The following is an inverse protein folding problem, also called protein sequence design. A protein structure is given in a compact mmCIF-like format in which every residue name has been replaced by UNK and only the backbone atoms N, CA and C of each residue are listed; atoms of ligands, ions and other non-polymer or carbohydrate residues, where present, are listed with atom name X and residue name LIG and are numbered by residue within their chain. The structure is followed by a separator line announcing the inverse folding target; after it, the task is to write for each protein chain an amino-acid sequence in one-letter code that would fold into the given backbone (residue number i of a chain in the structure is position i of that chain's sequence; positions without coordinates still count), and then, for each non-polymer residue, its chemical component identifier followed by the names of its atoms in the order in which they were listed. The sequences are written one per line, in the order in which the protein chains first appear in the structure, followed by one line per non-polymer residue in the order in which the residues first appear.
data_IF_998663347523
#
_entry.id   IF_998663347523
#
_cell.length_a   1.000
_cell.length_b   1.000
_cell.length_c   1.000
_cell.angle_alpha   90.00
_cell.angle_beta   90.00
_cell.angle_gamma   90.00
#
_symmetry.space_group_name_H-M   'P 1'
#
loop_
_entity.id
_entity.type
_entity.pdbx_description
1 polymer ?
#
# COMPACT_ATOMS: atom_id res chain seq x y z
N UNK A 1 0.52 -18.46 14.64
CA UNK A 1 -0.41 -16.96 14.28
C UNK A 1 0.05 -16.27 13.18
N UNK A 2 -0.67 -15.95 12.65
CA UNK A 2 0.10 -15.46 10.81
C UNK A 2 -0.40 -13.37 10.77
N UNK A 3 0.15 -12.27 10.39
CA UNK A 3 0.22 -11.62 10.12
C UNK A 3 -0.38 -11.00 8.94
N UNK A 4 -0.65 -10.10 8.39
CA UNK A 4 -1.27 -9.60 7.22
C UNK A 4 -0.71 -8.88 6.61
N UNK A 5 0.09 -9.19 5.35
CA UNK A 5 0.67 -7.47 4.50
C UNK A 5 -0.23 -6.87 3.65
N UNK A 6 -0.20 -5.61 4.09
CA UNK A 6 -0.70 -4.83 2.75
C UNK A 6 -0.16 -4.32 2.11
N UNK A 7 -0.23 -4.65 0.60
CA UNK A 7 0.50 -3.70 -0.11
C UNK A 7 -0.33 -2.87 -1.05
N UNK A 8 -0.01 -1.33 -0.57
CA UNK A 8 -0.56 -0.64 -1.21
C UNK A 8 -0.12 0.23 -2.38
N UNK A 9 -0.80 0.07 -3.43
CA UNK A 9 -0.85 0.82 -4.96
C UNK A 9 0.60 0.83 -5.45
N UNK A 10 1.29 -0.21 -5.31
CA UNK A 10 2.56 -0.98 -6.00
C UNK A 10 2.37 -1.15 -7.65
N UNK A 11 1.40 -0.36 -8.27
CA UNK A 11 0.99 -0.54 -9.83
C UNK A 11 2.10 0.22 -10.65
N UNK A 12 2.11 0.03 -12.06
CA UNK A 12 2.84 0.33 -13.02
C UNK A 12 2.43 2.18 -13.13
N UNK A 13 1.01 2.39 -12.49
CA UNK A 13 0.69 3.94 -12.82
C UNK A 13 1.69 4.76 -11.81
N UNK A 14 2.16 4.15 -10.78
CA UNK A 14 2.95 4.83 -9.45
C UNK A 14 4.84 4.67 -9.84
N UNK A 15 4.31 3.38 -10.54
CA UNK A 15 6.13 2.90 -10.45
C UNK A 15 7.07 2.75 -11.47
N UNK A 16 5.81 3.37 -12.71
CA UNK A 16 6.84 3.43 -13.93
C UNK A 16 6.74 4.23 -14.68
N UNK A 17 8.22 5.06 -15.13
CA UNK A 17 7.90 6.16 -15.78
C UNK A 17 7.52 6.40 -16.83
N UNK A 18 7.13 7.30 -17.51
CA UNK A 18 6.03 7.93 -18.57
C UNK A 18 4.51 8.29 -18.21
N UNK A 19 3.90 7.81 -16.75
CA UNK A 19 2.61 8.22 -16.29
C UNK A 19 2.68 8.91 -15.35
N UNK A 20 1.28 9.96 -15.47
CA UNK A 20 1.17 11.20 -15.06
C UNK A 20 1.37 11.19 -13.13
N UNK A 21 1.29 10.21 -12.80
CA UNK A 21 1.41 10.36 -11.41
C UNK A 21 2.11 9.11 -10.86
N UNK A 22 3.01 9.51 -11.92
CA UNK A 22 4.85 8.55 -11.48
C UNK A 22 5.67 8.89 -9.79
N UNK A 23 5.43 8.28 -9.48
CA UNK A 23 6.18 8.48 -7.89
C UNK A 23 7.95 9.09 -7.88
N UNK A 24 8.68 8.82 -8.61
CA UNK A 24 9.53 9.18 -9.07
C UNK A 24 11.19 8.23 -9.29
N UNK A 25 12.06 7.99 -9.46
CA UNK A 25 12.78 7.45 -9.41
C UNK A 25 13.33 6.66 -7.75
N UNK A 26 13.45 7.90 -6.83
CA UNK A 26 13.54 7.59 -5.95
C UNK A 26 12.61 6.54 -5.30
N UNK A 27 10.93 6.59 -5.65
CA UNK A 27 10.35 6.17 -4.92
C UNK A 27 10.71 4.50 -5.64
N UNK A 28 11.05 4.13 -6.56
CA UNK A 28 11.59 2.04 -7.15
C UNK A 28 12.28 2.26 -5.94
N UNK A 29 13.29 3.12 -5.22
CA UNK A 29 14.65 2.15 -4.72
C UNK A 29 13.43 1.26 -2.98
N UNK A 30 12.32 1.55 -3.31
CA UNK A 30 11.73 0.77 -2.13
C UNK A 30 11.61 -0.66 -1.97
N UNK A 31 11.53 -0.87 -3.71
CA UNK A 31 10.85 -2.22 -4.29
C UNK A 31 11.90 -3.77 -3.57
N UNK A 32 13.04 -3.22 -3.52
CA UNK A 32 13.67 -4.37 -3.22
C UNK A 32 13.74 -4.80 -1.50
N UNK A 33 13.14 -3.64 -0.87
CA UNK A 33 12.98 -3.85 0.24
C UNK A 33 11.61 -4.71 0.53
N UNK A 34 10.83 -4.27 -0.43
CA UNK A 34 9.18 -4.65 -0.50
C UNK A 34 8.91 -6.18 -1.03
N UNK A 35 10.38 -6.62 -1.81
CA UNK A 35 10.46 -7.77 -1.87
C UNK A 35 10.92 -8.89 -0.81
N UNK A 36 12.16 -8.08 0.06
CA UNK A 36 12.66 -8.86 1.04
C UNK A 36 11.40 -9.16 2.40
N UNK A 37 10.72 -7.64 2.36
CA UNK A 37 9.53 -7.74 3.34
C UNK A 37 8.46 -9.39 2.95
N UNK A 38 7.65 -9.27 1.84
CA UNK A 38 7.22 -10.24 1.29
C UNK A 38 7.68 -11.75 1.49
N UNK A 39 9.01 -12.10 1.16
CA UNK A 39 9.41 -13.31 0.80
C UNK A 39 10.02 -13.61 2.46
N UNK A 40 10.16 -12.39 3.49
CA UNK A 40 10.04 -13.10 4.76
C UNK A 40 8.52 -13.35 5.61
N UNK A 41 7.68 -12.86 5.30
CA UNK A 41 6.55 -12.62 5.91
C UNK A 41 5.41 -14.18 4.91
N UNK A 42 6.24 -14.23 3.74
CA UNK A 42 5.71 -15.49 3.09
C UNK A 42 6.05 -16.77 4.21
N UNK A 43 7.50 -16.82 4.29
CA UNK A 43 8.06 -18.20 4.65
C UNK A 43 7.68 -17.67 6.51
N UNK A 44 6.98 -17.25 7.06
CA UNK A 44 6.18 -16.87 8.28
C UNK A 44 5.02 -17.22 8.15
N UNK A 45 4.46 -17.61 6.73
CA UNK A 45 2.83 -17.86 6.84
C UNK A 45 2.02 -16.32 6.92
N UNK A 46 2.35 -15.58 6.65
CA UNK A 46 1.56 -14.75 6.52
C UNK A 46 0.87 -14.29 5.34
N UNK A 47 -0.32 -13.83 5.03
CA UNK A 47 -0.89 -13.50 3.91
C UNK A 47 -1.06 -12.00 3.77
N UNK A 48 -1.22 -12.20 1.96
CA UNK A 48 -0.74 -10.63 1.58
C UNK A 48 -1.36 -10.66 0.61
N UNK A 49 -2.21 -9.54 0.88
CA UNK A 49 -3.03 -8.45 0.28
C UNK A 49 -2.34 -7.28 -0.71
N UNK A 50 -2.68 -7.16 -2.02
CA UNK A 50 -2.23 -6.09 -2.67
C UNK A 50 -3.66 -5.25 -3.21
N UNK A 51 -3.40 -4.37 -2.47
CA UNK A 51 -4.54 -3.24 -2.30
C UNK A 51 -4.28 -2.15 -3.33
N UNK A 52 -5.49 -2.21 -4.40
CA UNK A 52 -4.75 -1.38 -5.77
C UNK A 52 -5.66 -0.59 -6.30
N UNK A 53 -5.43 0.76 -6.59
CA UNK A 53 -6.31 1.94 -7.10
C UNK A 53 -6.87 0.68 -8.36
N UNK A 54 -7.96 1.11 -8.87
CA UNK A 54 -8.92 0.39 -9.92
C UNK A 54 -10.17 1.45 -10.14
N UNK A 55 -9.98 2.23 -11.20
CA UNK A 55 -10.62 3.34 -11.37
C UNK A 55 -11.33 3.21 -12.50
N UNK A 56 -12.96 4.01 -12.33
CA UNK A 56 -13.92 4.37 -13.66
C UNK A 56 -13.04 5.23 -14.18
N UNK A 57 -13.06 4.62 -15.75
CA UNK A 57 -12.66 6.53 -16.89
C UNK A 57 -13.47 7.74 -16.59
N UNK A 58 -14.76 7.60 -15.81
CA UNK A 58 -15.29 8.32 -15.58
C UNK A 58 -15.01 9.00 -14.10
N UNK A 59 -14.02 8.22 -12.99
CA UNK A 59 -13.92 8.68 -11.96
C UNK A 59 -14.04 10.01 -11.11
N UNK A 60 -14.84 10.43 -10.05
CA UNK A 60 -14.79 11.67 -9.69
C UNK A 60 -13.41 11.84 -9.73
N UNK A 61 -12.18 11.49 -8.58
CA UNK A 61 -11.29 11.72 -8.12
C UNK A 61 -10.37 12.28 -9.44
N UNK A 62 -10.84 12.44 -10.95
CA UNK A 62 -9.74 12.58 -11.88
C UNK A 62 -10.55 14.52 -12.40
N UNK A 63 -11.36 14.91 -11.08
CA UNK A 63 -11.05 16.54 -11.33
C UNK A 63 -10.10 16.67 -10.21
N UNK A 64 -9.52 15.98 -9.32
CA UNK A 64 -8.26 16.80 -8.65
C UNK A 64 -6.64 15.90 -9.11
N UNK A 65 -7.15 14.56 -9.60
CA UNK A 65 -5.91 14.24 -10.54
C UNK A 65 -6.07 13.91 -12.24
N UNK A 66 -4.85 13.71 -12.69
CA UNK A 66 -5.34 13.48 -14.13
C UNK A 66 -5.63 11.91 -13.92
N UNK A 67 -6.24 11.15 -15.09
CA UNK A 67 -7.01 9.79 -15.01
C UNK A 67 -5.72 9.16 -14.88
N UNK A 68 -5.59 7.81 -13.71
CA UNK A 68 -4.67 6.97 -13.89
C UNK A 68 -5.01 5.74 -13.28
N UNK A 69 -4.35 4.92 -13.13
CA UNK A 69 -4.81 3.52 -12.76
C UNK A 69 -6.78 2.93 -13.18
N UNK A 70 -6.57 2.87 -14.38
CA UNK A 70 -8.23 2.73 -14.60
C UNK A 70 -8.32 1.22 -14.93
N UNK A 71 -9.50 0.74 -14.54
CA UNK A 71 -9.46 -0.28 -14.48
C UNK A 71 -9.52 -1.53 -15.64
N UNK A 72 -9.31 -2.42 -16.18
CA UNK A 72 -8.24 -2.97 -17.01
C UNK A 72 -7.53 -2.83 -18.17
N UNK A 73 -6.80 -1.59 -17.79
CA UNK A 73 -5.96 -1.27 -18.40
C UNK A 73 -4.34 -1.65 -17.67
N UNK A 74 -3.03 -1.94 -18.57
CA UNK A 74 -1.68 -2.64 -18.05
C UNK A 74 -1.44 -2.01 -17.04
N UNK A 75 -1.50 -0.36 -17.40
CA UNK A 75 -0.86 0.67 -15.78
C UNK A 75 -1.50 0.17 -14.26
N UNK A 76 -3.16 -0.44 -14.02
CA UNK A 76 -3.64 -0.36 -13.02
C UNK A 76 -2.60 -1.98 -12.45
N UNK A 77 -2.05 -2.62 -13.45
CA UNK A 77 -1.56 -3.82 -12.90
C UNK A 77 -0.25 -3.79 -11.46
N UNK A 78 -0.23 -4.45 -10.92
CA UNK A 78 0.80 -4.82 -9.96
C UNK A 78 2.12 -4.80 -10.80
N UNK A 79 3.25 -4.24 -10.45
CA UNK A 79 4.89 -4.29 -10.93
C UNK A 79 4.70 -5.20 -11.02
N UNK A 80 5.89 -5.22 -12.61
CA UNK A 80 6.46 -7.07 -12.88
C UNK A 80 7.13 -7.60 -11.31
N UNK A 81 8.39 -6.56 -10.77
CA UNK A 81 8.71 -6.73 -9.88
C UNK A 81 8.26 -7.84 -8.81
N UNK A 82 6.65 -7.83 -8.18
CA UNK A 82 5.64 -8.12 -7.24
C UNK A 82 4.51 -9.00 -7.50
N UNK A 83 4.28 -9.19 -9.27
CA UNK A 83 3.28 -9.83 -9.27
C UNK A 83 3.34 -11.22 -9.20
N UNK A 84 4.56 -11.83 -9.33
CA UNK A 84 5.07 -12.84 -8.53
C UNK A 84 5.00 -13.83 -7.77
N UNK A 85 4.41 -12.89 -6.24
CA UNK A 85 4.29 -12.91 -5.71
C UNK A 85 2.99 -13.39 -5.06
N UNK A 86 2.55 -14.56 -4.06
CA UNK A 86 1.23 -15.05 -4.31
C UNK A 86 0.94 -14.42 -3.07
N UNK A 87 -0.70 -13.58 -3.82
CA UNK A 87 -1.58 -12.27 -3.06
C UNK A 87 -2.85 -12.57 -3.21
N UNK A 88 -3.74 -11.57 -2.86
CA UNK A 88 -4.87 -11.33 -3.45
C UNK A 88 -5.33 -10.00 -3.82
N UNK A 89 -5.51 -9.94 -4.82
CA UNK A 89 -5.79 -8.14 -5.08
C UNK A 89 -7.29 -8.18 -4.77
N UNK A 90 -7.34 -7.15 -4.15
CA UNK A 90 -8.33 -6.03 -3.73
C UNK A 90 -8.36 -4.71 -4.15
N UNK A 91 -9.18 -4.33 -5.29
CA UNK A 91 -9.74 -3.15 -5.89
C UNK A 91 -10.32 -2.14 -4.77
N UNK A 92 -9.59 -1.20 -5.10
CA UNK A 92 -10.29 0.32 -4.63
C UNK A 92 -10.04 1.27 -5.55
N UNK A 93 -10.86 2.40 -5.07
CA UNK A 93 -11.81 3.34 -5.93
C UNK A 93 -11.22 4.81 -5.08
N UNK A 94 -10.51 4.59 -4.13
CA UNK A 94 -10.07 6.08 -3.23
C UNK A 94 -9.16 5.41 -2.08
N UNK A 95 -8.44 6.61 -1.01
CA UNK A 95 -7.42 6.28 -0.69
C UNK A 95 -6.77 5.00 0.00
N UNK A 96 -8.36 4.81 1.23
CA UNK A 96 -8.34 3.40 2.12
C UNK A 96 -8.69 2.51 1.54
N UNK A 97 -7.34 1.35 1.60
CA UNK A 97 -7.60 0.21 1.28
C UNK A 97 -9.38 -0.13 2.02
N UNK A 98 -9.26 0.20 2.54
CA UNK A 98 -10.85 -0.22 3.91
C UNK A 98 -11.97 0.51 3.13
N UNK A 99 -11.88 1.83 2.10
CA UNK A 99 -13.42 2.34 1.91
C UNK A 99 -13.62 1.64 0.64
N UNK A 100 -15.63 0.93 1.20
CA UNK A 100 -15.80 0.34 0.02
C UNK A 100 -14.86 -1.11 -0.96
N UNK A 101 -14.23 -1.79 -0.12
CA UNK A 101 -13.54 -2.90 -0.59
C UNK A 101 -13.83 -4.05 0.51
N UNK A 102 -13.40 -5.14 0.04
CA UNK A 102 -13.52 -6.30 0.48
C UNK A 102 -12.63 -6.75 1.54
N UNK A 103 -11.77 -6.06 2.24
CA UNK A 103 -10.33 -6.16 2.73
C UNK A 103 -10.86 -6.23 3.89
N UNK A 104 -11.85 -5.86 4.65
CA UNK A 104 -11.91 -5.85 6.16
C UNK A 104 -12.64 -6.97 6.55
N UNK A 105 -13.48 -7.42 5.09
CA UNK A 105 -14.25 -8.43 5.54
C UNK A 105 -13.14 -10.22 5.13
N UNK A 106 -11.88 -10.05 4.48
CA UNK A 106 -11.44 -10.62 4.40
C UNK A 106 -9.89 -10.95 5.70
N UNK A 107 -9.72 -9.62 5.90
CA UNK A 107 -9.49 -9.40 7.43
C UNK A 107 -10.09 -10.33 8.57
N UNK A 108 -11.43 -9.68 8.80
CA UNK A 108 -12.52 -10.62 9.97
C UNK A 108 -12.19 -12.18 9.74
N UNK A 109 -11.85 -12.82 8.45
CA UNK A 109 -11.93 -14.03 8.67
C UNK A 109 -10.52 -14.47 8.97
N UNK A 110 -9.49 -13.92 8.58
CA UNK A 110 -8.14 -14.15 8.59
C UNK A 110 -7.81 -13.81 10.19
N UNK A 111 -8.50 -12.98 10.81
CA UNK A 111 -8.05 -12.88 12.40
C UNK A 111 -6.13 -12.56 12.49
N UNK A 112 -5.82 -11.66 11.72
CA UNK A 112 -4.28 -11.66 11.99
C UNK A 112 -4.02 -10.88 13.23
N UNK A 113 -2.59 -11.03 13.93
CA UNK A 113 -2.10 -10.66 14.69
C UNK A 113 -1.72 -9.35 14.76
N UNK A 114 -1.92 -8.89 13.13
CA UNK A 114 -1.63 -7.23 12.86
C UNK A 114 -1.49 -7.27 11.46
N UNK A 115 -1.28 -5.83 11.20
CA UNK A 115 -1.56 -5.64 10.19
C UNK A 115 0.20 -5.39 9.40
N UNK A 116 0.69 -5.43 8.52
CA UNK A 116 2.12 -4.38 8.07
C UNK A 116 1.86 -3.79 6.86
N UNK A 117 1.92 -2.60 6.76
CA UNK A 117 1.25 -1.62 5.54
C UNK A 117 2.45 -1.54 5.04
N UNK A 118 2.41 -1.41 3.54
CA UNK A 118 4.12 -1.16 2.54
C UNK A 118 3.27 -0.59 1.59
N UNK A 119 4.14 0.50 0.58
CA UNK A 119 3.60 0.63 -0.92
C UNK A 119 3.66 2.26 -0.80
N UNK A 120 3.02 2.82 -1.34
CA UNK A 120 3.07 4.09 -1.59
C UNK A 120 1.57 4.63 -1.92
N UNK A 121 1.41 6.09 -1.98
CA UNK A 121 2.39 7.09 -1.64
C UNK A 121 1.88 7.19 0.14
N UNK A 122 3.69 7.40 1.04
CA UNK A 122 3.15 7.13 2.60
C UNK A 122 1.90 8.48 3.13
N UNK A 123 1.91 9.22 2.24
CA UNK A 123 0.94 10.18 3.22
C UNK A 123 -0.48 10.45 2.31
N UNK A 124 -0.50 9.62 1.58
CA UNK A 124 -1.78 9.42 0.86
C UNK A 124 -2.45 8.31 1.30
N UNK A 125 -2.32 6.94 0.00
CA UNK A 125 -3.15 5.70 0.29
C UNK A 125 -2.76 4.83 1.69
N UNK A 126 -1.14 4.81 2.03
CA UNK A 126 -0.94 4.17 2.53
C UNK A 126 -0.85 5.30 4.06
N UNK A 127 -1.28 6.24 4.80
CA UNK A 127 -1.37 6.79 5.92
C UNK A 127 -3.11 6.80 6.11
N UNK A 128 -3.69 6.71 4.84
CA UNK A 128 -5.24 6.52 5.00
C UNK A 128 -5.59 5.14 5.32
N UNK A 129 -5.10 4.27 4.86
CA UNK A 129 -5.17 2.47 5.30
C UNK A 129 -5.03 2.59 6.52
N UNK A 130 -3.60 3.09 7.30
CA UNK A 130 -3.11 2.56 8.23
C UNK A 130 -4.45 3.41 9.56
N UNK A 131 -4.74 4.41 9.46
CA UNK A 131 -6.02 5.34 9.99
C UNK A 131 -6.81 4.18 9.94
N UNK A 132 -7.47 3.77 9.07
CA UNK A 132 -8.61 3.17 9.06
C UNK A 132 -8.19 1.61 9.29
N UNK A 133 -6.87 1.02 9.47
CA UNK A 133 -6.58 0.10 10.53
C UNK A 133 -6.86 0.41 11.88
N UNK A 134 -6.37 1.44 12.08
CA UNK A 134 -6.35 1.71 13.55
C UNK A 134 -7.39 1.78 14.04
N UNK A 135 -8.61 2.73 13.52
CA UNK A 135 -9.99 3.30 13.58
C UNK A 135 -10.61 1.72 13.86
N UNK A 136 -10.30 0.32 13.25
CA UNK A 136 -10.56 -1.12 14.14
C UNK A 136 -9.81 -1.53 14.79
N UNK A 137 -9.36 -0.61 15.66
CA UNK A 137 -8.40 -1.73 16.74
C UNK A 137 -7.33 -2.88 16.11
N UNK A 138 -6.97 -2.70 14.80
CA UNK A 138 -5.91 -3.26 14.60
C UNK A 138 -4.62 -3.36 14.67
N UNK A 139 -3.30 -4.08 15.27
CA UNK A 139 -1.84 -3.27 15.83
C UNK A 139 -1.41 -3.08 13.95
N UNK A 140 -0.69 -2.31 13.96
CA UNK A 140 0.15 -2.09 12.73
C UNK A 140 1.27 -1.50 13.03
N UNK A 141 1.81 -2.06 12.25
CA UNK A 141 3.44 -1.70 11.60
C UNK A 141 3.59 -1.27 10.18
N UNK A 142 4.44 -0.36 10.20
CA UNK A 142 4.89 0.36 8.36
C UNK A 142 6.41 0.55 8.37
N UNK A 143 6.75 -0.26 7.67
CA UNK A 143 8.21 -0.39 7.50
C UNK A 143 8.62 0.68 6.93
N UNK A 144 9.77 1.91 7.32
CA UNK A 144 9.90 2.93 6.69
C UNK A 144 10.67 2.90 5.26
N UNK A 145 11.34 1.97 5.13
CA UNK A 145 12.17 1.51 4.32
C UNK A 145 11.11 0.69 3.09
N UNK A 146 10.12 0.29 3.37
CA UNK A 146 9.18 0.09 2.25
C UNK A 146 7.77 1.08 1.78
N UNK A 147 8.19 2.34 2.32
CA UNK A 147 6.84 3.09 1.75
C UNK A 147 7.54 4.49 1.41
N UNK A 148 7.03 5.33 0.40
CA UNK A 148 7.84 6.33 -0.36
C UNK A 148 6.53 7.32 -0.95
N UNK A 149 7.22 8.74 -0.62
CA UNK A 149 6.19 9.98 -1.61
C UNK A 149 7.03 10.72 -2.49
N UNK A 150 7.02 10.99 -3.10
CA UNK A 150 7.96 12.20 -4.01
C UNK A 150 7.84 13.77 -3.22
N UNK A 151 6.81 13.78 -2.14
CA UNK A 151 7.13 15.13 -1.84
C UNK A 151 7.76 14.86 0.12
N UNK A 152 9.23 14.80 0.03
CA UNK A 152 9.83 14.65 1.28
C UNK A 152 8.91 15.54 2.20
N UNK A 153 8.57 16.30 2.41
CA UNK A 153 8.10 17.09 3.75
C UNK A 153 7.00 15.82 3.89
N UNK A 154 5.85 15.94 2.89
CA UNK A 154 4.57 14.70 3.09
C UNK A 154 4.96 13.61 3.63
N UNK A 155 6.00 12.89 3.03
CA UNK A 155 6.67 12.28 3.56
C UNK A 155 6.87 11.87 4.89
N UNK A 156 7.86 12.79 5.67
CA UNK A 156 8.02 12.79 7.04
C UNK A 156 6.57 13.33 7.99
N UNK A 157 5.96 13.91 7.38
CA UNK A 157 5.02 14.45 8.35
C UNK A 157 3.57 12.99 8.37
N UNK A 158 3.89 12.05 7.73
CA UNK A 158 3.10 11.13 7.62
C UNK A 158 3.32 9.68 8.23
N UNK A 159 5.22 10.20 8.33
CA UNK A 159 5.36 8.90 9.06
C UNK A 159 5.55 9.32 10.65
N UNK A 160 5.73 10.41 11.18
CA UNK A 160 5.53 10.95 12.51
C UNK A 160 3.89 11.10 12.86
N UNK A 161 2.91 11.29 11.77
CA UNK A 161 1.66 10.99 12.12
C UNK A 161 0.97 9.70 12.57
N UNK A 162 1.99 8.77 11.73
CA UNK A 162 1.89 7.04 11.67
C UNK A 162 2.07 6.74 12.72
N UNK A 163 3.04 7.18 13.98
CA UNK A 163 3.69 6.87 14.45
C UNK A 163 2.57 7.75 15.85
N UNK A 164 2.40 8.37 16.37
CA UNK A 164 2.26 9.66 17.28
C UNK A 164 0.82 9.62 17.68
N UNK A 165 0.08 9.62 16.38
CA UNK A 165 -0.95 9.80 16.30
C UNK A 165 -2.07 8.63 16.47
N UNK A 166 -1.59 7.81 15.01
CA UNK A 166 -2.25 6.55 14.75
C UNK A 166 -2.08 5.40 15.64
N UNK A 167 -0.74 5.50 16.56
CA UNK A 167 -0.09 4.65 17.43
C UNK A 167 0.43 3.45 16.95
N UNK A 168 0.90 3.69 15.26
CA UNK A 168 1.36 2.60 15.02
C UNK A 168 2.86 1.91 14.86
N UNK A 169 3.61 1.23 14.81
CA UNK A 169 5.03 0.91 14.91
C UNK A 169 5.99 0.93 13.84
N UNK A 170 6.62 2.05 13.63
CA UNK A 170 7.62 2.30 12.63
C UNK A 170 8.92 1.03 12.46
N UNK A 171 8.60 0.27 11.58
CA UNK A 171 9.85 -0.49 11.74
C UNK A 171 10.92 -0.70 10.40
N UNK A 172 11.56 -1.77 9.86
CA UNK A 172 12.35 -1.45 8.63
C UNK A 172 12.22 -2.96 8.27
N UNK A 173 12.85 -3.12 7.16
CA UNK A 173 13.64 -4.60 6.75
C UNK A 173 14.86 -4.61 6.43
N UNK A 174 15.67 -3.69 5.75
CA UNK A 174 17.14 -3.81 5.22
C UNK A 174 17.84 -3.20 7.10
N UNK A 175 17.87 -4.36 7.42
CA UNK A 175 18.74 -4.19 8.61
C UNK A 175 20.02 -4.17 8.58
#
# INVERSE_FOLDING_TARGET
MSDAVIVVDMLRCFMEAGNPLYAGDKARQIIPNVQKLLERELARGSKIFFVCDNHDPDDLEFQMFPPHCIAGTPEAEVIPELVGYPGEIIPKKRYSGFFNTELETKLRKLKPDKLIICGVLTNICVMHTAADARNRDYPVEVPVDCVASPDEKAHQFALEHIDKVLGAKLTGVGG
#
